data_IF_758814345572
#
_entry.id   IF_758814345572
#
_cell.length_a   1.000
_cell.length_b   1.000
_cell.length_c   1.000
_cell.angle_alpha   90.00
_cell.angle_beta   90.00
_cell.angle_gamma   90.00
#
_symmetry.space_group_name_H-M   'P 1'
#
loop_
_entity.id
_entity.type
_entity.pdbx_description
1 polymer ?
#
# COMPACT_ATOMS: atom_id res chain seq x y z
N UNK A 1 -49.10 49.21 22.88
CA UNK A 1 -47.43 49.87 22.97
C UNK A 1 -46.93 48.81 21.95
N UNK A 2 -46.59 49.07 20.96
CA UNK A 2 -45.51 48.64 19.35
C UNK A 2 -44.18 48.64 19.86
N UNK A 3 -43.52 46.86 19.59
CA UNK A 3 -41.61 46.79 19.68
C UNK A 3 -41.40 46.66 18.00
N UNK A 4 -41.10 47.89 17.60
CA UNK A 4 -40.37 47.33 16.09
C UNK A 4 -38.74 46.82 16.47
N UNK A 5 -38.58 45.81 15.69
CA UNK A 5 -37.42 45.00 15.47
C UNK A 5 -36.38 45.28 13.40
N UNK A 6 -36.16 46.33 13.81
CA UNK A 6 -35.58 46.71 12.38
C UNK A 6 -35.05 45.54 11.46
N UNK A 7 -35.16 45.65 10.51
CA UNK A 7 -34.21 44.63 9.40
C UNK A 7 -33.34 45.34 9.14
N UNK A 8 -31.97 44.23 9.82
CA UNK A 8 -30.84 44.43 9.69
C UNK A 8 -30.35 43.88 7.87
N UNK A 9 -30.27 44.44 7.11
CA UNK A 9 -29.63 44.56 5.96
C UNK A 9 -28.22 44.20 6.05
N UNK A 10 -27.88 42.94 6.11
CA UNK A 10 -26.03 42.87 5.79
C UNK A 10 -25.57 42.74 4.70
N UNK A 11 -25.53 43.71 3.72
CA UNK A 11 -24.93 43.47 2.52
C UNK A 11 -23.68 43.18 2.71
N UNK A 12 -23.21 42.09 1.80
CA UNK A 12 -21.44 42.20 1.82
C UNK A 12 -21.10 40.24 1.16
N UNK A 13 -21.98 39.80 -0.12
CA UNK A 13 -21.17 38.64 -0.43
C UNK A 13 -20.39 39.04 -1.26
N UNK A 14 -18.94 38.77 -0.56
CA UNK A 14 -17.21 38.69 -1.16
C UNK A 14 -17.30 37.12 -2.08
N UNK A 15 -17.65 37.36 -3.63
CA UNK A 15 -17.57 36.62 -4.46
C UNK A 15 -16.05 36.75 -4.56
N UNK A 16 -15.41 35.69 -3.92
CA UNK A 16 -14.02 35.20 -4.31
C UNK A 16 -14.16 34.36 -5.82
N UNK A 17 -13.34 35.16 -6.74
CA UNK A 17 -12.81 34.39 -7.94
C UNK A 17 -11.78 33.49 -7.65
N UNK A 18 -12.39 32.45 -7.42
CA UNK A 18 -11.50 31.37 -7.29
C UNK A 18 -11.35 30.50 -8.90
N UNK A 19 -10.51 31.17 -9.66
CA UNK A 19 -9.86 31.02 -10.92
C UNK A 19 -9.79 29.28 -10.57
N UNK A 20 -10.32 28.43 -11.26
CA UNK A 20 -10.23 26.94 -11.17
C UNK A 20 -8.31 26.60 -11.46
N UNK A 21 -7.71 26.79 -10.35
CA UNK A 21 -6.02 26.07 -10.11
C UNK A 21 -6.42 24.34 -10.63
N UNK A 22 -6.17 24.61 -11.76
CA UNK A 22 -6.41 22.78 -11.72
C UNK A 22 -5.02 22.28 -11.03
N UNK A 23 -5.29 22.08 -9.75
CA UNK A 23 -4.97 21.55 -8.51
C UNK A 23 -4.61 20.16 -9.01
N UNK A 24 -3.74 19.91 -9.64
CA UNK A 24 -3.13 18.12 -10.46
C UNK A 24 -3.79 17.54 -9.12
N UNK A 25 -4.50 16.49 -9.81
CA UNK A 25 -4.96 15.67 -8.86
C UNK A 25 -4.11 14.37 -8.22
N UNK A 26 -3.74 14.94 -7.29
CA UNK A 26 -2.52 14.49 -6.60
C UNK A 26 -2.97 13.60 -5.38
N UNK A 27 -2.20 12.57 -5.23
CA UNK A 27 -2.61 11.95 -3.87
C UNK A 27 -1.76 12.69 -2.53
N UNK A 28 -1.98 13.68 -2.64
CA UNK A 28 -1.77 14.56 -1.55
C UNK A 28 -3.49 15.65 -0.89
N UNK A 29 -3.56 15.34 -1.99
CA UNK A 29 -5.54 15.68 -1.41
C UNK A 29 -6.51 14.99 -1.23
N UNK A 30 -6.63 15.24 -0.35
CA UNK A 30 -7.62 14.58 0.79
C UNK A 30 -9.20 14.32 0.09
N UNK A 31 -9.87 15.16 -0.53
CA UNK A 31 -10.98 14.75 -1.01
C UNK A 31 -11.04 13.99 -2.04
N UNK A 32 -9.75 13.53 -2.28
CA UNK A 32 -9.43 13.15 -4.28
C UNK A 32 -9.65 11.08 -3.72
N UNK A 33 -9.85 10.75 -2.28
CA UNK A 33 -9.79 9.23 -1.71
C UNK A 33 -11.47 8.99 -2.41
N UNK A 34 -12.60 9.62 -2.25
CA UNK A 34 -14.20 9.99 -2.36
C UNK A 34 -14.24 9.54 -4.17
N UNK A 35 -13.03 10.10 -5.31
CA UNK A 35 -12.75 9.91 -6.56
C UNK A 35 -12.17 8.61 -7.20
N UNK A 36 -11.20 8.21 -5.67
CA UNK A 36 -9.96 7.43 -6.25
C UNK A 36 -11.05 5.86 -6.90
N UNK A 37 -10.78 4.88 -7.54
CA UNK A 37 -10.88 3.44 -7.61
C UNK A 37 -10.48 2.75 -6.40
N UNK A 38 -11.33 1.80 -6.04
CA UNK A 38 -10.77 0.98 -5.15
C UNK A 38 -10.06 -0.02 -5.72
N UNK A 39 -9.00 -0.93 -4.70
CA UNK A 39 -7.86 -0.94 -5.30
C UNK A 39 -8.06 -2.32 -5.79
N UNK A 40 -9.10 -3.07 -5.42
CA UNK A 40 -9.63 -4.31 -5.91
C UNK A 40 -10.04 -4.06 -7.82
N UNK A 41 -10.99 -3.13 -7.69
CA UNK A 41 -11.28 -2.92 -8.87
C UNK A 41 -10.55 -2.31 -9.81
N UNK A 42 -9.39 -1.53 -9.63
CA UNK A 42 -7.86 -1.02 -10.20
C UNK A 42 -7.50 -2.88 -10.76
N UNK A 43 -7.28 -3.62 -10.01
CA UNK A 43 -6.56 -4.84 -10.08
C UNK A 43 -7.75 -5.96 -10.88
N UNK A 44 -8.53 -5.46 -11.04
CA UNK A 44 -9.43 -6.38 -11.82
C UNK A 44 -9.76 -5.90 -13.27
N UNK A 45 -9.51 -4.64 -13.73
CA UNK A 45 -8.86 -4.13 -14.88
C UNK A 45 -8.61 -4.89 -15.69
N UNK A 46 -8.83 -5.34 -16.73
CA UNK A 46 -7.61 -5.67 -18.31
C UNK A 46 -6.15 -5.15 -18.31
N UNK A 47 -5.69 -5.49 -18.15
CA UNK A 47 -3.90 -4.74 -18.41
C UNK A 47 -3.54 -4.30 -17.54
N UNK A 48 -4.08 -4.07 -15.88
CA UNK A 48 -3.59 -3.30 -15.16
C UNK A 48 -2.79 -4.42 -14.14
N UNK A 49 -3.45 -5.61 -13.90
CA UNK A 49 -2.18 -6.64 -13.53
C UNK A 49 -1.23 -7.08 -14.62
N UNK A 50 0.18 -6.73 -14.22
CA UNK A 50 1.30 -8.08 -14.20
C UNK A 50 0.39 -9.35 -14.50
N UNK A 51 -0.03 -9.91 -15.50
CA UNK A 51 -1.07 -11.44 -15.36
C UNK A 51 -0.11 -12.63 -15.20
N UNK A 52 0.73 -12.15 -13.89
CA UNK A 52 1.69 -13.10 -13.78
C UNK A 52 1.13 -14.15 -12.76
N UNK A 53 0.63 -15.19 -12.79
CA UNK A 53 -0.21 -16.04 -11.85
C UNK A 53 0.88 -15.84 -10.24
N UNK A 54 0.16 -15.60 -9.01
CA UNK A 54 1.06 -16.25 -8.04
C UNK A 54 1.55 -17.34 -7.98
N UNK A 55 1.03 -18.59 -7.99
CA UNK A 55 1.44 -19.85 -8.49
C UNK A 55 2.29 -20.22 -9.19
N UNK A 56 2.99 -19.23 -10.76
CA UNK A 56 4.17 -19.60 -11.19
C UNK A 56 5.00 -18.87 -10.69
N UNK A 57 5.19 -18.05 -9.61
CA UNK A 57 5.99 -17.19 -8.89
C UNK A 57 7.31 -18.24 -8.20
N UNK A 58 8.03 -18.25 -9.02
CA UNK A 58 9.27 -19.47 -9.06
C UNK A 58 10.24 -18.52 -7.60
N UNK A 59 10.02 -19.38 -6.63
CA UNK A 59 10.46 -19.19 -4.96
C UNK A 59 12.37 -19.53 -5.52
N UNK A 60 13.14 -18.45 -4.39
CA UNK A 60 14.55 -18.71 -4.50
C UNK A 60 14.76 -19.15 -2.79
N UNK A 61 15.59 -19.58 -2.22
CA UNK A 61 16.62 -19.43 -1.35
C UNK A 61 17.07 -18.54 -0.76
N UNK A 62 18.03 -18.30 0.21
CA UNK A 62 18.04 -16.69 0.86
C UNK A 62 19.92 -17.43 0.39
N UNK A 63 20.03 -17.98 -0.75
CA UNK A 63 21.89 -18.17 -1.18
C UNK A 63 21.27 -17.66 -2.75
N UNK A 64 19.78 -17.47 -2.84
CA UNK A 64 19.69 -16.57 -3.82
C UNK A 64 19.41 -18.08 -5.10
N UNK A 65 19.50 -19.48 -4.89
CA UNK A 65 19.11 -21.12 -5.76
C UNK A 65 17.54 -20.93 -5.52
N UNK A 66 17.70 -21.42 -7.39
CA UNK A 66 16.04 -21.65 -7.36
C UNK A 66 15.58 -23.17 -6.76
N UNK A 67 14.29 -23.16 -5.69
CA UNK A 67 14.22 -23.89 -5.05
C UNK A 67 13.14 -24.70 -6.00
N UNK A 68 13.68 -26.11 -6.56
CA UNK A 68 13.01 -26.42 -7.49
C UNK A 68 11.89 -27.65 -6.99
N UNK A 69 12.12 -27.84 -5.98
CA UNK A 69 11.03 -28.95 -5.11
C UNK A 69 10.69 -28.32 -4.07
N UNK A 70 9.59 -27.42 -3.41
CA UNK A 70 9.31 -26.55 -2.64
C UNK A 70 8.79 -27.45 -1.53
N UNK A 71 8.52 -27.13 0.12
CA UNK A 71 8.14 -27.53 0.76
C UNK A 71 6.36 -27.09 0.70
N UNK A 72 5.53 -28.17 0.90
CA UNK A 72 3.98 -28.27 1.10
C UNK A 72 3.85 -27.34 1.75
N UNK A 73 4.40 -26.91 3.40
CA UNK A 73 3.71 -25.75 4.18
C UNK A 73 4.23 -24.83 3.60
N UNK A 74 5.82 -24.69 3.28
CA UNK A 74 6.18 -23.67 3.09
C UNK A 74 7.23 -23.43 1.74
N UNK A 75 7.02 -22.63 0.54
CA UNK A 75 6.95 -22.48 -0.59
C UNK A 75 8.45 -21.54 -1.08
N UNK A 76 8.70 -21.17 0.17
CA UNK A 76 10.09 -20.51 0.47
C UNK A 76 11.19 -21.51 0.85
N UNK A 77 10.76 -22.85 1.40
CA UNK A 77 11.94 -24.03 1.61
C UNK A 77 12.15 -25.05 0.57
N UNK A 78 13.10 -25.34 1.09
CA UNK A 78 12.93 -26.67 -0.07
C UNK A 78 12.86 -28.09 0.95
N UNK A 79 11.94 -28.63 -0.01
CA UNK A 79 11.44 -30.06 0.84
C UNK A 79 12.75 -31.02 1.74
N UNK A 80 13.81 -30.60 1.32
CA UNK A 80 14.48 -32.03 1.75
C UNK A 80 15.86 -31.50 2.86
N UNK A 81 15.42 -29.90 3.02
CA UNK A 81 16.10 -28.52 4.00
C UNK A 81 15.56 -29.48 5.44
N UNK A 82 17.05 -29.99 5.67
CA UNK A 82 16.44 -30.44 7.38
C UNK A 82 16.21 -29.21 8.34
N UNK A 83 15.28 -29.35 9.28
CA UNK A 83 14.30 -28.12 10.08
C UNK A 83 15.15 -27.42 10.73
N UNK A 84 16.23 -28.50 11.46
CA UNK A 84 17.26 -27.84 12.62
C UNK A 84 17.78 -26.75 11.63
N UNK A 85 18.37 -26.79 10.07
CA UNK A 85 19.26 -25.90 9.87
C UNK A 85 18.32 -24.91 9.12
N UNK A 86 16.90 -24.62 8.75
CA UNK A 86 16.33 -23.25 9.09
C UNK A 86 16.38 -22.69 9.94
N UNK A 87 16.39 -23.26 10.75
CA UNK A 87 16.24 -22.55 12.40
C UNK A 87 17.20 -22.09 12.85
N UNK A 88 18.24 -22.71 12.65
CA UNK A 88 19.94 -22.22 12.97
C UNK A 88 20.04 -21.26 11.66
N UNK A 89 19.24 -21.41 10.57
CA UNK A 89 19.66 -19.70 9.64
C UNK A 89 18.54 -18.90 10.13
N UNK A 90 17.41 -18.70 10.45
CA UNK A 90 16.64 -17.56 11.08
C UNK A 90 17.23 -17.16 12.36
N UNK A 91 17.92 -17.61 13.10
CA UNK A 91 18.72 -17.06 14.39
C UNK A 91 19.69 -16.48 13.67
N UNK A 92 20.18 -17.12 13.03
CA UNK A 92 22.02 -16.31 12.37
C UNK A 92 21.37 -15.09 11.81
N UNK A 93 19.71 -15.30 11.14
CA UNK A 93 19.58 -13.70 10.33
C UNK A 93 19.13 -12.79 10.90
N UNK A 94 18.29 -13.26 11.79
CA UNK A 94 17.65 -12.28 12.74
C UNK A 94 18.93 -11.65 13.92
N UNK A 95 20.08 -12.20 14.13
CA UNK A 95 21.66 -11.87 14.95
C UNK A 95 22.07 -10.68 14.16
N UNK A 96 22.27 -11.06 13.11
CA UNK A 96 22.83 -10.16 11.98
C UNK A 96 21.96 -9.12 11.65
N UNK A 97 20.61 -9.08 11.81
CA UNK A 97 19.64 -7.50 11.71
C UNK A 97 19.98 -7.03 13.26
N UNK A 98 19.59 -7.72 14.43
CA UNK A 98 19.72 -6.59 15.42
C UNK A 98 21.68 -6.31 15.72
N UNK A 99 22.60 -7.03 15.16
CA UNK A 99 23.74 -6.26 14.68
C UNK A 99 23.73 -5.01 14.04
N UNK A 100 23.22 -5.01 12.78
CA UNK A 100 22.98 -3.86 11.95
C UNK A 100 22.29 -2.54 12.55
N UNK A 101 21.03 -2.91 13.49
CA UNK A 101 20.15 -1.93 14.13
C UNK A 101 21.45 -1.00 15.32
N UNK A 102 22.00 -1.82 15.68
CA UNK A 102 22.67 -1.27 16.67
C UNK A 102 24.20 -0.31 16.26
N UNK A 103 24.60 -0.53 15.07
CA UNK A 103 25.50 0.35 14.81
C UNK A 103 24.96 1.56 14.17
#
# INVERSE_FOLDING_TARGET
MPSSLISSERSGSVKSHHSPKASLQSKADPNMALHEQEPTAVNLQPGSRDTFSLRSIQHKDRDGNIITDPDLSNPTRSRLERPLDTIRSFDAAIDAHRKQQRM
#
